data_IF_798834052101
#
_entry.id   IF_798834052101
#
_cell.length_a   1.000
_cell.length_b   1.000
_cell.length_c   1.000
_cell.angle_alpha   90.00
_cell.angle_beta   90.00
_cell.angle_gamma   90.00
#
_symmetry.space_group_name_H-M   'P 1'
#
loop_
_entity.id
_entity.type
_entity.pdbx_description
1 polymer ?
#
# COMPACT_ATOMS: atom_id res chain seq x y z
N UNK A 1 -4.32 28.94 -8.12
CA UNK A 1 -3.40 28.33 -8.53
C UNK A 1 -3.55 26.75 -7.64
N UNK A 2 -3.48 25.49 -8.22
CA UNK A 2 -4.11 24.23 -7.58
C UNK A 2 -3.03 23.99 -6.67
N UNK A 3 -3.32 22.83 -5.61
CA UNK A 3 -1.89 22.47 -5.03
C UNK A 3 -2.18 21.01 -4.94
N UNK A 4 -1.05 20.24 -5.33
CA UNK A 4 -1.22 18.78 -4.86
C UNK A 4 -0.23 18.69 -4.36
N UNK A 5 -0.06 17.56 -3.42
CA UNK A 5 1.09 16.72 -2.58
C UNK A 5 1.34 15.32 -3.28
N UNK A 6 3.03 15.39 -3.06
CA UNK A 6 3.52 14.40 -3.64
C UNK A 6 4.67 13.89 -2.52
N UNK A 7 3.93 12.62 -2.29
CA UNK A 7 4.90 11.12 -1.54
C UNK A 7 5.65 10.85 -2.37
N UNK A 8 7.19 11.20 -2.42
CA UNK A 8 8.74 10.69 -2.50
C UNK A 8 9.18 9.30 -2.28
N UNK A 9 8.22 8.46 -1.78
CA UNK A 9 8.94 7.32 -1.41
C UNK A 9 8.91 6.63 -3.34
N UNK A 10 10.17 6.00 -3.25
CA UNK A 10 10.13 4.94 -4.98
C UNK A 10 9.31 3.54 -4.81
N UNK A 11 8.70 3.13 -3.77
CA UNK A 11 8.33 1.61 -3.88
C UNK A 11 6.40 2.26 -4.62
N UNK A 12 6.12 3.74 -4.35
CA UNK A 12 4.84 4.10 -4.53
C UNK A 12 4.61 5.30 -4.41
N UNK A 13 5.64 5.65 -5.60
CA UNK A 13 5.44 7.14 -5.77
C UNK A 13 3.81 8.06 -5.73
N UNK A 14 3.14 8.93 -4.90
CA UNK A 14 2.32 9.17 -4.58
C UNK A 14 1.95 10.65 -5.12
N UNK A 15 0.85 10.93 -5.94
CA UNK A 15 0.40 12.57 -6.22
C UNK A 15 -0.78 12.54 -6.17
N UNK A 16 -0.94 13.63 -5.27
CA UNK A 16 -2.71 13.45 -5.00
C UNK A 16 -2.87 14.93 -5.40
N UNK A 17 -3.70 15.14 -5.87
CA UNK A 17 -4.59 16.48 -6.43
C UNK A 17 -6.03 16.26 -6.03
N UNK A 18 -6.64 17.34 -5.45
CA UNK A 18 -8.16 16.82 -5.27
C UNK A 18 -8.24 15.53 -4.69
N UNK A 19 -9.65 15.09 -4.92
CA UNK A 19 -10.08 13.47 -4.49
C UNK A 19 -9.01 12.50 -5.95
N UNK A 20 -8.38 13.29 -6.78
CA UNK A 20 -7.37 12.34 -7.71
C UNK A 20 -5.93 11.71 -6.93
N UNK A 21 -5.96 10.78 -6.75
CA UNK A 21 -4.50 9.65 -6.15
C UNK A 21 -3.69 8.73 -7.45
N UNK A 22 -2.78 9.39 -7.63
CA UNK A 22 -1.99 8.91 -8.89
C UNK A 22 -1.14 7.94 -8.34
N UNK A 23 -0.57 6.69 -8.33
CA UNK A 23 0.73 5.83 -7.90
C UNK A 23 1.31 5.56 -9.20
N UNK A 24 3.12 5.63 -9.08
CA UNK A 24 3.64 4.96 -9.92
C UNK A 24 5.38 5.03 -9.12
N UNK A 25 5.47 3.69 -9.26
CA UNK A 25 6.71 3.08 -8.27
C UNK A 25 7.83 3.30 -9.40
N UNK A 26 8.85 3.64 -9.26
CA UNK A 26 10.08 4.10 -9.44
C UNK A 26 10.59 2.60 -10.61
N UNK A 27 9.73 2.23 -11.26
CA UNK A 27 10.32 1.67 -12.65
C UNK A 27 10.21 2.89 -14.08
N UNK A 28 11.14 2.54 -14.61
CA UNK A 28 11.44 2.85 -15.92
C UNK A 28 11.74 1.91 -16.89
N UNK A 29 11.05 1.74 -18.25
CA UNK A 29 11.22 1.09 -19.06
C UNK A 29 11.42 2.05 -20.08
N UNK A 30 12.23 1.79 -20.98
CA UNK A 30 12.70 1.75 -22.33
C UNK A 30 11.94 0.65 -23.80
N UNK A 31 10.53 1.28 -23.96
CA UNK A 31 10.18 0.41 -24.90
C UNK A 31 10.87 0.87 -26.34
N UNK A 32 12.21 1.69 -26.62
CA UNK A 32 12.72 1.55 -28.33
C UNK A 32 12.22 2.99 -28.75
N UNK A 33 10.86 3.91 -28.40
CA UNK A 33 10.24 4.85 -29.02
C UNK A 33 10.38 5.78 -27.51
N UNK A 34 10.00 5.65 -26.85
CA UNK A 34 10.22 6.14 -25.61
C UNK A 34 10.26 5.11 -24.44
N UNK A 35 9.65 5.95 -23.11
CA UNK A 35 9.72 5.79 -21.73
C UNK A 35 8.40 5.61 -21.27
N UNK A 36 7.96 4.35 -20.71
CA UNK A 36 6.95 4.10 -19.88
C UNK A 36 7.52 4.15 -18.20
N UNK A 37 6.94 4.41 -17.63
CA UNK A 37 7.09 4.66 -16.29
C UNK A 37 5.84 3.39 -14.87
N UNK A 38 6.75 3.48 -13.72
CA UNK A 38 5.35 3.29 -12.95
C UNK A 38 4.78 1.78 -13.32
N UNK A 39 3.38 0.90 -12.50
CA UNK A 39 3.16 0.27 -12.75
C UNK A 39 3.25 -0.62 -14.62
N UNK A 40 3.08 0.27 -15.41
CA UNK A 40 3.33 -0.26 -17.18
C UNK A 40 4.23 -0.62 -16.75
N UNK A 41 5.35 -0.09 -16.34
CA UNK A 41 6.99 -0.67 -16.66
C UNK A 41 7.09 -1.90 -15.83
N UNK A 42 6.95 -1.43 -14.47
CA UNK A 42 6.58 -2.97 -13.31
C UNK A 42 6.25 -4.20 -13.83
N UNK A 43 5.06 -4.02 -15.00
CA UNK A 43 4.26 -4.91 -15.76
C UNK A 43 5.32 -5.97 -16.40
N UNK A 44 6.54 -4.99 -16.72
CA UNK A 44 7.00 -5.62 -18.13
C UNK A 44 8.68 -5.91 -17.82
N UNK A 45 8.86 -5.59 -15.99
CA UNK A 45 10.12 -6.16 -15.65
C UNK A 45 11.26 -7.06 -15.88
N UNK A 46 10.44 -8.29 -15.97
CA UNK A 46 10.78 -9.40 -16.16
C UNK A 46 11.04 -9.97 -17.84
N UNK A 47 9.82 -9.26 -18.55
CA UNK A 47 9.89 -9.51 -19.93
C UNK A 47 10.73 -8.95 -20.28
N UNK A 48 11.55 -8.07 -20.02
CA UNK A 48 12.25 -6.37 -20.69
C UNK A 48 13.31 -6.46 -19.70
N UNK A 49 14.59 -7.19 -18.81
CA UNK A 49 15.56 -6.73 -17.61
C UNK A 49 16.50 -5.76 -17.93
N UNK A 50 16.61 -5.95 -19.75
CA UNK A 50 18.26 -5.32 -20.36
C UNK A 50 16.99 -3.72 -20.30
N UNK A 51 16.24 -3.43 -20.84
CA UNK A 51 15.22 -2.36 -20.85
C UNK A 51 14.70 -1.61 -19.81
N UNK A 52 14.87 -2.13 -18.71
CA UNK A 52 14.35 -1.19 -17.27
C UNK A 52 15.25 -0.67 -16.72
N UNK A 53 15.03 0.24 -15.19
CA UNK A 53 15.93 0.40 -14.74
C UNK A 53 14.96 1.15 -13.07
N UNK A 54 15.15 0.69 -12.58
CA UNK A 54 14.51 0.76 -10.91
C UNK A 54 15.59 1.72 -10.24
N UNK A 55 16.82 2.17 -10.57
CA UNK A 55 17.89 3.19 -9.53
C UNK A 55 17.53 4.47 -9.43
N UNK A 56 16.76 5.30 -10.44
CA UNK A 56 16.85 6.27 -10.66
C UNK A 56 16.22 7.68 -9.50
N UNK A 57 15.68 7.31 -8.63
CA UNK A 57 14.85 8.11 -7.52
C UNK A 57 16.33 7.86 -6.61
N UNK A 58 16.62 6.35 -6.17
CA UNK A 58 17.68 6.30 -4.82
C UNK A 58 19.27 6.68 -5.67
N UNK A 59 19.54 6.53 -6.65
CA UNK A 59 21.08 6.98 -7.35
C UNK A 59 20.54 8.29 -7.99
N UNK A 60 19.56 9.31 -7.42
CA UNK A 60 19.30 10.40 -8.13
C UNK A 60 20.63 11.33 -8.31
N UNK A 61 21.29 11.57 -9.42
CA UNK A 61 22.25 12.01 -10.09
C UNK A 61 22.79 12.20 -10.83
N UNK A 62 23.81 13.13 -11.66
CA UNK A 62 23.52 13.31 -12.97
C UNK A 62 25.79 12.75 -13.86
N UNK A 63 25.32 11.48 -13.30
CA UNK A 63 26.49 10.80 -13.48
C UNK A 63 26.06 9.55 -14.41
N UNK A 64 26.94 9.04 -15.75
CA UNK A 64 25.89 8.36 -16.19
C UNK A 64 25.45 6.99 -16.36
N UNK A 65 24.00 6.62 -16.77
CA UNK A 65 23.68 5.90 -16.65
C UNK A 65 24.79 4.39 -16.90
N UNK A 66 24.25 3.27 -15.78
CA UNK A 66 24.92 2.66 -16.43
C UNK A 66 24.09 1.04 -15.56
N UNK A 67 23.29 0.09 -16.49
CA UNK A 67 23.47 0.26 -17.83
C UNK A 67 23.18 1.39 -18.43
N UNK A 68 23.74 1.98 -19.78
CA UNK A 68 22.56 2.95 -20.18
C UNK A 68 21.88 2.57 -20.88
N UNK A 69 20.25 3.12 -20.44
CA UNK A 69 18.95 3.23 -20.80
C UNK A 69 18.10 3.90 -21.75
N UNK A 70 18.02 3.41 -23.33
CA UNK A 70 17.73 4.57 -24.23
C UNK A 70 18.28 6.01 -24.15
N UNK A 71 18.00 6.87 -24.43
CA UNK A 71 18.78 8.25 -24.60
C UNK A 71 18.65 9.02 -23.50
N UNK A 72 18.51 8.83 -22.22
CA UNK A 72 18.68 9.21 -20.63
C UNK A 72 20.12 9.26 -20.88
N UNK A 73 20.64 10.25 -20.34
CA UNK A 73 22.11 10.40 -20.14
C UNK A 73 22.27 9.90 -18.68
N UNK A 74 21.28 10.62 -18.01
CA UNK A 74 21.72 10.56 -16.53
C UNK A 74 20.39 10.25 -15.54
N UNK A 75 20.23 9.66 -14.35
CA UNK A 75 19.13 9.43 -13.90
C UNK A 75 17.81 10.47 -13.38
N UNK A 76 18.72 11.90 -13.75
CA UNK A 76 17.86 13.22 -13.51
C UNK A 76 17.76 13.34 -15.13
N UNK A 77 17.51 12.78 -16.04
CA UNK A 77 16.54 12.62 -17.16
C UNK A 77 15.34 11.96 -17.05
N UNK A 78 15.56 10.96 -15.91
CA UNK A 78 14.45 9.68 -15.98
C UNK A 78 13.53 10.43 -14.73
N UNK A 79 13.81 10.98 -13.76
CA UNK A 79 13.37 11.34 -12.74
C UNK A 79 12.46 12.66 -13.27
N UNK A 80 12.97 13.51 -14.13
CA UNK A 80 12.08 14.68 -14.60
C UNK A 80 11.11 14.18 -15.50
N UNK A 81 10.97 13.22 -16.69
CA UNK A 81 10.60 12.64 -17.51
C UNK A 81 9.16 11.86 -16.38
N UNK A 82 9.75 11.13 -15.65
CA UNK A 82 8.56 10.58 -14.34
C UNK A 82 7.84 11.80 -13.98
N UNK A 83 8.55 12.39 -13.82
CA UNK A 83 7.26 13.73 -12.95
C UNK A 83 6.54 14.36 -14.16
N UNK A 84 7.09 14.68 -15.04
CA UNK A 84 6.56 15.06 -16.30
C UNK A 84 5.01 14.39 -16.66
N UNK A 85 4.90 12.91 -16.62
CA UNK A 85 4.14 11.58 -16.55
C UNK A 85 3.30 11.64 -15.46
N UNK A 86 4.02 11.87 -14.17
CA UNK A 86 2.64 12.12 -13.06
C UNK A 86 2.15 13.20 -12.69
N UNK A 87 2.68 14.54 -13.46
CA UNK A 87 1.65 15.66 -13.47
C UNK A 87 0.64 15.91 -14.16
N UNK A 88 1.00 15.04 -15.36
CA UNK A 88 -0.06 14.97 -16.81
C UNK A 88 -1.21 13.96 -15.96
N UNK A 89 -0.89 13.06 -15.87
CA UNK A 89 -1.83 12.74 -15.13
C UNK A 89 -2.32 12.47 -13.77
N UNK A 90 -1.92 13.91 -13.11
CA UNK A 90 -2.90 13.94 -11.97
C UNK A 90 -3.20 15.61 -12.11
N UNK A 91 -3.57 15.44 -13.42
CA UNK A 91 -4.68 17.35 -13.94
C UNK A 91 -3.88 18.34 -13.49
N UNK A 92 -2.40 17.97 -14.19
CA UNK A 92 -1.04 19.02 -14.17
C UNK A 92 -1.79 20.42 -13.27
N UNK A 93 -1.55 19.92 -11.54
CA UNK A 93 -1.51 21.23 -11.02
C UNK A 93 -0.49 21.75 -10.89
N UNK A 94 -0.50 23.41 -10.44
CA UNK A 94 0.15 24.18 -10.46
C UNK A 94 1.71 24.43 -9.39
N UNK A 95 1.21 23.78 -8.57
CA UNK A 95 2.34 23.91 -7.39
C UNK A 95 2.28 22.36 -6.75
N UNK A 96 3.39 22.14 -6.07
CA UNK A 96 3.66 20.27 -5.38
C UNK A 96 4.21 20.86 -3.94
N UNK A 97 3.64 20.21 -2.97
CA UNK A 97 4.05 20.50 -1.79
C UNK A 97 4.58 18.61 -1.51
N UNK A 98 6.46 18.68 -1.27
CA UNK A 98 6.94 17.16 -1.41
C UNK A 98 7.22 17.11 0.09
N UNK A 99 6.63 15.59 0.24
CA UNK A 99 7.23 14.63 1.31
C UNK A 99 7.98 13.99 0.93
N UNK A 100 9.45 14.34 1.10
CA UNK A 100 10.70 13.58 0.92
C UNK A 100 11.23 12.66 2.22
N UNK A 101 11.69 10.97 1.71
CA UNK A 101 12.23 10.17 2.53
C UNK A 101 13.67 11.43 3.32
N UNK A 102 14.19 10.59 4.47
CA UNK A 102 15.53 11.54 4.97
C UNK A 102 16.74 10.81 3.91
N UNK A 103 16.78 9.44 3.70
CA UNK A 103 17.25 8.82 2.18
C UNK A 103 17.82 10.22 1.38
N UNK A 104 17.23 10.22 0.95
CA UNK A 104 17.32 11.68 0.04
C UNK A 104 18.37 12.61 0.43
N UNK A 105 19.68 12.68 0.15
CA UNK A 105 20.89 13.37 0.83
C UNK A 105 20.72 14.89 0.14
N UNK A 106 20.94 16.03 0.92
CA UNK A 106 20.62 17.45 0.90
C UNK A 106 21.09 17.65 -1.20
N UNK A 107 22.46 16.57 -1.45
CA UNK A 107 23.26 16.69 -3.07
C UNK A 107 21.46 16.86 -3.69
N UNK A 108 20.98 15.43 -3.32
CA UNK A 108 20.26 14.82 -4.07
C UNK A 108 18.48 15.45 -4.14
N UNK A 109 18.03 16.19 -2.89
CA UNK A 109 17.10 17.18 -2.76
C UNK A 109 17.25 18.25 -3.61
N UNK A 110 18.71 19.00 -3.88
CA UNK A 110 18.95 20.04 -4.42
C UNK A 110 18.90 19.84 -6.06
N UNK A 111 19.27 18.64 -6.41
CA UNK A 111 18.98 17.87 -7.75
C UNK A 111 17.60 17.82 -8.23
N UNK A 112 16.88 17.41 -7.00
CA UNK A 112 15.44 17.21 -7.40
C UNK A 112 15.07 18.33 -7.79
N UNK A 113 15.10 19.46 -6.88
CA UNK A 113 14.43 21.07 -6.45
C UNK A 113 14.62 21.54 -8.27
N UNK A 114 16.02 21.36 -8.61
CA UNK A 114 16.46 21.69 -10.13
C UNK A 114 15.67 21.47 -11.35
N UNK A 115 15.48 20.08 -11.07
CA UNK A 115 14.91 19.32 -11.70
C UNK A 115 13.50 19.84 -11.97
N UNK A 116 12.64 20.38 -11.17
CA UNK A 116 11.68 20.96 -11.06
C UNK A 116 11.44 22.14 -11.43
N UNK A 117 12.25 23.10 -11.67
CA UNK A 117 12.08 24.15 -12.17
C UNK A 117 12.07 23.62 -13.89
N UNK A 118 12.69 22.81 -14.11
CA UNK A 118 12.47 22.28 -15.57
C UNK A 118 11.23 22.12 -16.06
N UNK A 119 10.09 21.83 -15.15
CA UNK A 119 8.79 21.21 -15.00
C UNK A 119 7.83 22.29 -15.11
N UNK A 120 6.55 22.34 -15.61
CA UNK A 120 5.56 23.14 -15.49
C UNK A 120 4.97 22.66 -14.50
N UNK A 121 5.32 23.30 -13.26
CA UNK A 121 4.66 23.03 -11.92
C UNK A 121 6.03 23.45 -11.07
N UNK A 122 5.52 24.14 -9.77
CA UNK A 122 6.39 24.81 -8.92
C UNK A 122 6.38 23.76 -7.58
N UNK A 123 7.85 23.90 -7.01
CA UNK A 123 8.10 22.95 -5.75
C UNK A 123 7.78 24.21 -4.60
N UNK A 124 6.58 24.30 -3.82
CA UNK A 124 6.27 25.11 -2.70
C UNK A 124 6.27 24.90 -1.29
N UNK A 125 6.99 23.68 -1.12
CA UNK A 125 7.05 23.18 0.14
C UNK A 125 7.84 21.98 0.06
N UNK A 126 8.30 21.66 1.17
CA UNK A 126 9.67 20.64 1.45
C UNK A 126 9.58 19.93 2.60
N UNK A 127 8.98 18.75 3.19
CA UNK A 127 8.94 18.27 4.53
C UNK A 127 9.10 16.69 4.07
N UNK A 128 9.94 16.42 5.82
CA UNK A 128 9.91 14.79 5.58
C UNK A 128 9.45 14.36 5.93
N UNK A 129 9.04 13.29 5.23
CA UNK A 129 7.52 12.62 5.19
C UNK A 129 7.43 12.06 6.17
N UNK A 130 8.22 10.85 7.39
CA UNK A 130 7.94 10.64 8.37
C UNK A 130 7.57 11.77 9.66
N UNK A 131 7.96 12.81 9.55
CA UNK A 131 8.14 14.00 10.67
C UNK A 131 6.46 14.12 9.82
N UNK A 132 5.62 14.64 8.95
CA UNK A 132 4.68 14.71 8.47
C UNK A 132 3.69 13.49 8.74
N UNK A 133 3.60 12.14 8.46
CA UNK A 133 3.05 10.96 9.10
C UNK A 133 2.81 10.85 10.41
N UNK A 134 3.60 11.18 10.96
CA UNK A 134 3.95 11.16 12.82
C UNK A 134 3.10 12.31 13.05
N UNK A 135 3.01 13.32 12.77
CA UNK A 135 2.39 14.59 13.60
C UNK A 135 0.80 14.15 13.74
N UNK A 136 0.19 13.04 12.27
CA UNK A 136 -1.06 12.97 12.78
C UNK A 136 -1.17 12.03 13.87
N UNK A 137 -0.48 11.19 14.42
CA UNK A 137 -0.49 10.60 15.49
C UNK A 137 -0.40 10.98 17.34
N UNK A 138 -1.10 10.79 18.33
CA UNK A 138 -1.23 11.13 19.84
C UNK A 138 0.02 9.94 19.65
N UNK A 139 1.12 10.94 20.63
CA UNK A 139 2.39 10.23 21.09
C UNK A 139 2.90 11.06 21.89
N UNK A 140 3.85 10.19 22.84
CA UNK A 140 4.46 11.10 23.99
C UNK A 140 5.82 10.02 24.28
N UNK A 141 6.74 10.71 23.47
CA UNK A 141 8.53 10.23 24.07
C UNK A 141 8.56 9.85 22.21
N UNK A 142 9.74 8.53 22.29
CA UNK A 142 9.75 7.99 21.40
C UNK A 142 8.94 7.13 20.36
N UNK A 143 8.85 7.64 19.34
CA UNK A 143 8.19 6.99 18.24
C UNK A 143 9.07 6.54 16.88
N UNK A 144 8.51 5.41 16.35
CA UNK A 144 9.42 4.98 15.38
C UNK A 144 8.41 4.63 14.05
N UNK A 145 9.04 5.19 13.02
CA UNK A 145 8.36 4.72 11.33
C UNK A 145 9.50 4.03 10.57
N UNK A 146 9.01 2.96 9.95
CA UNK A 146 9.10 2.34 8.61
C UNK A 146 8.99 2.15 7.76
N UNK A 147 9.47 2.66 6.91
CA UNK A 147 8.84 2.84 5.53
C UNK A 147 9.99 1.70 4.14
N UNK A 148 9.33 1.07 3.32
CA UNK A 148 9.82 0.88 2.38
C UNK A 148 10.64 1.47 1.11
N UNK A 149 11.65 1.09 0.65
CA UNK A 149 11.85 1.79 -0.82
C UNK A 149 12.10 0.71 -1.80
N UNK A 150 12.58 0.66 -2.63
CA UNK A 150 12.82 -0.72 -4.11
C UNK A 150 13.83 -1.03 -3.57
N UNK A 151 15.22 -0.33 -3.65
CA UNK A 151 16.53 -1.14 -2.88
C UNK A 151 16.63 -0.77 -1.39
N UNK A 152 15.73 -0.24 -0.82
CA UNK A 152 16.49 -0.46 0.92
C UNK A 152 14.83 0.14 1.67
N UNK A 153 15.17 -0.19 2.88
CA UNK A 153 14.34 -0.02 3.46
C UNK A 153 14.59 1.12 5.12
N UNK A 154 14.17 1.70 5.47
CA UNK A 154 14.28 3.05 6.60
C UNK A 154 13.53 2.87 7.58
N UNK A 155 14.18 3.23 8.85
CA UNK A 155 13.51 3.36 9.62
C UNK A 155 14.20 4.45 10.59
N UNK A 156 12.83 5.41 10.42
CA UNK A 156 13.05 6.58 11.07
C UNK A 156 12.67 6.80 12.93
N UNK A 157 13.72 7.52 13.88
CA UNK A 157 13.27 8.11 14.71
C UNK A 157 12.67 9.38 15.15
N UNK A 158 11.75 8.93 15.81
CA UNK A 158 11.01 10.19 16.14
C UNK A 158 11.00 10.66 17.40
N UNK A 159 10.58 12.12 17.86
CA UNK A 159 10.16 12.16 19.44
C UNK A 159 9.02 13.10 19.67
N UNK A 160 7.77 12.68 19.62
CA UNK A 160 6.66 13.28 19.92
C UNK A 160 7.24 14.15 21.25
N UNK A 161 6.13 15.27 21.57
CA UNK A 161 5.77 15.68 22.90
C UNK A 161 4.95 16.97 22.96
N UNK A 162 4.07 17.43 23.43
CA UNK A 162 2.77 17.87 23.93
C UNK A 162 2.13 18.81 22.40
N UNK A 163 3.47 19.99 22.04
CA UNK A 163 2.89 19.87 20.57
C UNK A 163 3.58 19.95 19.42
N UNK A 164 4.92 19.15 19.50
CA UNK A 164 6.05 19.05 18.34
C UNK A 164 6.46 17.56 18.45
N UNK A 165 6.37 16.90 16.83
CA UNK A 165 7.27 16.23 16.47
C UNK A 165 8.21 16.76 15.85
N UNK A 166 9.32 15.69 16.22
CA UNK A 166 10.90 15.79 15.51
C UNK A 166 11.39 14.88 15.04
N UNK A 167 12.01 14.93 13.94
CA UNK A 167 13.24 14.13 13.30
C UNK A 167 14.34 13.86 14.57
N UNK A 168 14.68 12.81 15.06
CA UNK A 168 15.83 12.66 15.59
C UNK A 168 16.95 11.80 14.91
N UNK A 169 16.67 10.46 14.12
CA UNK A 169 17.55 9.80 13.49
C UNK A 169 17.16 8.82 12.40
N UNK A 170 17.78 9.25 11.03
CA UNK A 170 17.22 8.28 10.18
C UNK A 170 18.30 6.96 10.02
N UNK A 171 17.56 5.74 9.98
CA UNK A 171 18.68 4.49 9.80
C UNK A 171 18.17 3.82 8.98
N UNK A 172 19.17 3.29 7.35
CA UNK A 172 18.72 2.95 6.53
C UNK A 172 19.10 1.08 6.69
N UNK A 173 18.18 0.37 6.43
CA UNK A 173 18.28 -1.02 7.06
C UNK A 173 18.97 -1.90 5.30
N UNK A 174 20.36 -1.95 5.77
CA UNK A 174 20.75 -2.75 4.48
C UNK A 174 20.21 -4.07 4.01
N UNK A 175 20.09 -4.14 2.78
CA UNK A 175 19.16 -5.65 1.99
C UNK A 175 17.64 -6.11 2.37
N UNK A 176 17.29 -4.62 2.55
CA UNK A 176 15.71 -4.68 3.29
C UNK A 176 14.98 -3.81 2.55
N UNK A 177 15.45 -3.91 1.06
CA UNK A 177 14.18 -3.29 0.40
C UNK A 177 13.30 -4.15 -0.66
N UNK A 178 12.09 -3.45 -1.10
CA UNK A 178 11.23 -3.79 -1.54
C UNK A 178 12.11 -5.07 -2.84
N UNK A 179 12.53 -4.73 -3.54
CA UNK A 179 13.11 -5.68 -4.57
C UNK A 179 13.49 -6.77 -4.28
N UNK A 180 14.81 -6.83 -2.86
CA UNK A 180 14.98 -7.89 -2.39
C UNK A 180 14.06 -8.62 -1.12
N UNK A 181 13.30 -8.18 -1.00
CA UNK A 181 12.32 -9.15 -0.11
C UNK A 181 11.10 -9.91 -1.14
N UNK A 182 10.59 -9.03 -2.33
CA UNK A 182 10.33 -9.77 -3.69
C UNK A 182 10.44 -10.56 -3.91
N UNK A 183 11.72 -10.71 -4.64
CA UNK A 183 12.68 -12.35 -4.58
C UNK A 183 12.62 -12.87 -3.91
N UNK A 184 12.97 -12.87 -2.36
CA UNK A 184 12.87 -14.19 -1.00
C UNK A 184 11.45 -14.45 -1.14
N UNK A 185 10.01 -13.28 -1.27
CA UNK A 185 8.96 -14.18 -1.64
C UNK A 185 8.65 -15.70 -2.72
N UNK A 186 9.52 -14.59 -3.84
CA UNK A 186 9.04 -15.33 -5.42
C UNK A 186 9.81 -16.79 -5.32
N UNK A 187 11.04 -16.77 -4.59
CA UNK A 187 11.78 -17.93 -4.69
C UNK A 187 11.16 -18.74 -3.56
N UNK A 188 10.93 -18.53 -2.27
CA UNK A 188 9.77 -19.25 -2.04
C UNK A 188 8.70 -20.10 -2.15
N UNK A 189 7.80 -19.48 -3.40
CA UNK A 189 6.60 -19.43 -3.86
C UNK A 189 7.23 -20.17 -5.24
N UNK A 190 8.49 -20.12 -5.82
CA UNK A 190 8.66 -20.96 -6.90
C UNK A 190 8.47 -22.38 -6.16
N UNK A 191 9.46 -22.75 -5.02
CA UNK A 191 9.78 -24.00 -4.49
C UNK A 191 8.65 -24.84 -3.84
N UNK A 192 7.42 -23.57 -3.72
CA UNK A 192 6.08 -24.63 -3.09
C UNK A 192 5.69 -24.97 -4.85
N UNK A 193 5.54 -23.98 -5.87
CA UNK A 193 5.46 -24.39 -7.17
C UNK A 193 5.87 -25.58 -7.36
N UNK A 194 7.07 -25.78 -7.68
CA UNK A 194 7.52 -27.37 -7.99
C UNK A 194 6.83 -28.25 -7.04
N UNK A 195 7.36 -28.30 -5.76
CA UNK A 195 7.07 -29.31 -4.93
C UNK A 195 5.53 -29.47 -5.21
N UNK A 196 4.21 -28.92 -5.50
CA UNK A 196 3.30 -29.08 -5.17
C UNK A 196 2.92 -29.48 -6.67
N UNK A 197 3.31 -29.07 -8.03
CA UNK A 197 2.75 -29.10 -9.33
C UNK A 197 3.98 -29.47 -10.03
N UNK A 198 5.26 -29.39 -9.77
CA UNK A 198 6.35 -29.92 -10.86
C UNK A 198 6.66 -28.82 -11.97
N UNK A 199 5.73 -27.71 -11.61
CA UNK A 199 5.82 -26.69 -12.50
C UNK A 199 6.85 -25.58 -12.44
N UNK A 200 7.96 -24.78 -12.66
CA UNK A 200 8.54 -23.87 -12.56
C UNK A 200 8.26 -22.22 -12.83
N UNK A 201 7.84 -21.56 -12.16
CA UNK A 201 7.27 -20.21 -12.65
C UNK A 201 8.44 -19.46 -12.95
N UNK A 202 9.28 -19.57 -12.69
CA UNK A 202 10.76 -18.94 -13.55
C UNK A 202 11.17 -19.24 -14.68
N UNK A 203 11.02 -20.34 -15.28
CA UNK A 203 11.50 -20.96 -16.47
C UNK A 203 11.28 -20.06 -17.48
N UNK A 204 10.11 -19.82 -17.77
CA UNK A 204 9.52 -18.21 -18.72
C UNK A 204 9.64 -16.67 -18.33
N UNK A 205 9.98 -15.81 -18.55
CA UNK A 205 10.20 -14.48 -18.18
C UNK A 205 8.58 -14.30 -17.91
N UNK A 206 7.26 -14.80 -19.31
CA UNK A 206 5.95 -14.22 -18.86
C UNK A 206 5.44 -14.88 -17.44
N UNK A 207 6.14 -16.26 -17.26
CA UNK A 207 5.22 -16.82 -15.87
C UNK A 207 6.01 -16.52 -14.55
N UNK A 208 7.39 -15.95 -14.63
CA UNK A 208 7.80 -15.14 -13.99
C UNK A 208 7.38 -13.60 -13.72
N UNK A 209 6.91 -13.17 -14.57
CA UNK A 209 6.53 -11.46 -14.61
C UNK A 209 5.03 -11.43 -13.55
N UNK A 210 4.16 -12.78 -14.33
CA UNK A 210 3.05 -13.38 -13.44
C UNK A 210 2.70 -13.29 -12.46
N UNK A 211 3.79 -14.62 -11.45
CA UNK A 211 4.49 -14.52 -10.06
C UNK A 211 4.72 -12.87 -9.84
N UNK A 212 5.27 -12.35 -10.26
CA UNK A 212 5.43 -10.72 -9.54
C UNK A 212 4.59 -10.03 -9.48
N UNK A 213 3.95 -9.96 -10.59
CA UNK A 213 2.26 -9.26 -10.11
C UNK A 213 1.30 -9.50 -9.47
N UNK A 214 1.58 -11.21 -8.97
CA UNK A 214 0.79 -11.81 -7.87
C UNK A 214 1.08 -11.16 -6.86
N UNK A 215 2.00 -11.00 -6.41
CA UNK A 215 2.50 -10.77 -5.13
C UNK A 215 1.78 -9.80 -3.81
N UNK A 216 1.33 -9.08 -4.72
CA UNK A 216 0.27 -7.75 -3.68
C UNK A 216 -0.93 -8.60 -3.61
N UNK A 217 -1.47 -9.25 -4.30
CA UNK A 217 -2.97 -9.32 -3.75
C UNK A 217 -2.48 -10.74 -3.10
N UNK A 218 -1.92 -11.46 -3.57
CA UNK A 218 -1.55 -12.91 -2.48
C UNK A 218 -1.28 -12.36 -1.05
N UNK A 219 -0.23 -11.21 -0.98
CA UNK A 219 0.06 -10.88 0.61
C UNK A 219 -0.84 -9.89 1.18
N UNK A 220 -2.26 -9.29 0.16
CA UNK A 220 -3.33 -8.82 1.30
C UNK A 220 -4.45 -10.35 1.43
N UNK A 221 -4.48 -11.18 0.71
CA UNK A 221 -4.97 -11.93 0.86
C UNK A 221 -4.60 -12.82 2.29
N UNK A 222 -3.34 -13.03 2.10
CA UNK A 222 -2.92 -13.89 3.68
C UNK A 222 -2.69 -12.38 4.80
N UNK A 223 -3.02 -11.58 5.15
CA UNK A 223 -3.30 -10.53 5.93
C UNK A 223 -4.83 -11.42 6.90
N UNK A 224 -5.92 -11.31 6.08
CA UNK A 224 -7.19 -12.12 6.30
C UNK A 224 -7.04 -13.44 6.68
N UNK A 225 -6.64 -14.21 5.78
CA UNK A 225 -6.64 -15.56 6.12
C UNK A 225 -5.55 -16.28 5.99
N UNK A 226 -5.21 -17.50 6.96
CA UNK A 226 -4.12 -18.03 7.06
C UNK A 226 -3.12 -18.70 6.02
N UNK A 227 -4.36 -19.14 4.54
CA UNK A 227 -3.68 -19.43 3.54
C UNK A 227 -4.37 -19.00 2.10
N UNK A 228 -3.79 -18.82 0.88
CA UNK A 228 -4.23 -18.12 0.01
C UNK A 228 -3.76 -19.27 -1.50
N UNK A 229 -4.51 -19.52 -2.43
CA UNK A 229 -4.69 -19.87 -3.18
C UNK A 229 -3.60 -18.82 -4.36
N UNK A 230 -2.85 -19.29 -5.02
CA UNK A 230 -2.01 -18.30 -6.39
C UNK A 230 -2.03 -19.94 -7.61
N UNK A 231 -2.67 -18.54 -8.37
CA UNK A 231 -2.60 -19.66 -9.86
C UNK A 231 -1.63 -19.08 -11.06
N UNK A 232 -0.80 -19.78 -11.45
CA UNK A 232 0.16 -18.90 -11.99
C UNK A 232 0.47 -20.17 -13.32
N UNK A 233 0.10 -19.72 -14.85
CA UNK A 233 -0.66 -20.80 -16.02
C UNK A 233 -0.91 -21.55 -15.86
N UNK A 234 -1.94 -21.19 -15.67
CA UNK A 234 -3.41 -22.63 -15.07
C UNK A 234 -2.37 -23.61 -13.96
N UNK A 235 -1.37 -23.43 -13.30
CA UNK A 235 -0.85 -24.63 -12.10
C UNK A 235 -1.29 -23.62 -10.83
N UNK A 236 -1.72 -24.39 -9.84
CA UNK A 236 -2.32 -23.92 -8.55
C UNK A 236 -1.80 -24.19 -7.57
N UNK A 237 -1.08 -23.80 -6.46
CA UNK A 237 -1.46 -23.51 -5.38
C UNK A 237 -1.29 -23.05 -4.24
N UNK A 238 -1.29 -23.65 -3.27
CA UNK A 238 -1.48 -22.92 -1.73
C UNK A 238 -0.64 -23.06 -1.30
N UNK A 239 -0.54 -21.76 -0.65
CA UNK A 239 0.54 -21.15 -0.12
C UNK A 239 0.10 -20.55 1.48
N UNK A 240 0.50 -20.60 2.57
CA UNK A 240 0.69 -20.49 3.88
C UNK A 240 1.04 -19.22 4.37
N UNK A 241 0.36 -18.25 5.28
CA UNK A 241 1.06 -17.08 5.95
C UNK A 241 2.82 -17.50 6.22
N UNK A 242 2.37 -18.47 7.03
CA UNK A 242 3.75 -19.42 7.74
C UNK A 242 4.78 -19.66 6.93
N UNK A 243 4.48 -20.15 5.67
CA UNK A 243 5.50 -20.37 4.82
C UNK A 243 6.37 -19.20 4.37
N UNK A 244 5.82 -18.08 4.32
CA UNK A 244 6.45 -16.77 4.00
C UNK A 244 6.63 -15.95 5.02
N UNK A 245 6.59 -16.60 6.34
CA UNK A 245 7.37 -15.70 6.96
C UNK A 245 8.78 -15.59 7.26
N UNK A 246 9.30 -16.50 7.07
CA UNK A 246 10.69 -16.37 6.83
C UNK A 246 11.38 -15.04 6.27
N UNK A 247 10.63 -14.57 4.68
CA UNK A 247 10.87 -14.06 4.28
C UNK A 247 11.36 -12.38 4.31
N UNK A 248 10.65 -11.83 5.77
CA UNK A 248 10.70 -10.73 6.38
C UNK A 248 11.77 -11.12 7.53
N UNK A 249 12.32 -12.14 7.68
CA UNK A 249 13.85 -12.22 8.94
C UNK A 249 14.51 -11.05 9.49
N UNK A 250 15.12 -10.97 8.08
CA UNK A 250 16.06 -10.05 8.23
C UNK A 250 15.75 -8.40 8.44
N UNK A 251 14.70 -8.02 8.02
CA UNK A 251 14.14 -7.02 8.25
C UNK A 251 13.76 -6.54 9.39
N UNK A 252 12.94 -7.87 10.47
CA UNK A 252 12.40 -7.82 11.73
C UNK A 252 13.61 -7.94 12.73
N UNK A 253 15.03 -8.67 12.52
CA UNK A 253 16.05 -8.71 13.25
C UNK A 253 16.72 -7.43 13.01
N UNK A 254 16.85 -6.81 12.03
CA UNK A 254 17.43 -5.18 11.97
C UNK A 254 16.38 -4.51 12.77
N UNK A 255 15.34 -4.57 12.58
CA UNK A 255 14.44 -2.95 13.06
C UNK A 255 14.49 -3.59 14.90
N UNK A 256 14.51 -4.81 15.43
CA UNK A 256 14.12 -4.90 16.60
C UNK A 256 15.73 -4.79 16.83
N UNK A 257 17.09 -4.63 16.53
CA UNK A 257 18.01 -4.15 17.07
C UNK A 257 17.98 -2.78 17.20
N UNK A 258 17.45 -1.59 16.50
CA UNK A 258 16.82 -0.62 16.24
C UNK A 258 16.38 -0.43 17.34
N UNK A 259 15.50 -1.12 17.39
CA UNK A 259 14.49 -0.72 18.85
C UNK A 259 14.53 -1.28 20.19
N UNK A 260 15.75 -1.79 20.30
CA UNK A 260 15.88 -2.84 21.63
C UNK A 260 16.57 -1.42 22.75
N UNK A 261 16.64 -0.67 22.66
CA UNK A 261 16.42 0.78 23.68
C UNK A 261 15.02 1.10 23.93
N UNK A 262 14.63 1.00 22.94
CA UNK A 262 13.13 1.62 23.07
C UNK A 262 11.90 0.81 22.58
N UNK A 263 12.09 -0.51 23.13
CA UNK A 263 11.15 -2.09 23.10
C UNK A 263 9.65 -1.63 22.84
N UNK A 264 9.36 -0.66 23.73
CA UNK A 264 7.92 -0.45 23.82
C UNK A 264 7.12 1.05 23.22
N UNK A 265 8.28 1.43 22.45
CA UNK A 265 7.74 2.81 21.34
C UNK A 265 7.00 2.17 20.32
N UNK A 266 6.05 2.83 20.04
CA UNK A 266 4.94 2.49 18.91
C UNK A 266 6.05 2.59 17.57
N UNK A 267 5.64 1.79 16.56
CA UNK A 267 6.33 1.54 15.22
C UNK A 267 4.94 1.84 14.09
N UNK A 268 5.11 3.06 13.62
CA UNK A 268 4.17 3.39 12.42
C UNK A 268 4.79 2.20 11.06
N UNK A 269 3.96 1.85 10.20
CA UNK A 269 4.32 0.79 9.45
C UNK A 269 3.39 1.44 8.04
N UNK A 270 4.07 1.95 7.05
CA UNK A 270 3.67 1.88 5.78
C UNK A 270 2.87 1.29 5.15
N UNK A 271 2.08 0.83 4.45
CA UNK A 271 1.02 -0.13 3.66
C UNK A 271 1.58 -1.26 3.44
N UNK A 272 2.82 -1.35 2.54
CA UNK A 272 3.79 -2.31 1.71
C UNK A 272 4.26 -3.15 2.81
N UNK A 273 4.74 -2.35 4.26
CA UNK A 273 5.31 -2.91 5.50
C UNK A 273 4.76 -3.83 6.22
N UNK A 274 3.30 -3.10 6.35
CA UNK A 274 2.12 -3.57 6.74
C UNK A 274 1.84 -5.20 6.29
N UNK A 275 1.86 -5.31 5.23
CA UNK A 275 1.54 -6.67 4.01
C UNK A 275 2.22 -7.93 4.64
N UNK A 276 3.95 -7.62 4.76
CA UNK A 276 5.07 -8.88 5.08
C UNK A 276 4.31 -9.53 6.20
N UNK A 277 4.62 -11.01 5.13
CA UNK A 277 4.32 -11.69 6.80
C UNK A 277 5.62 -12.48 7.72
N UNK A 278 5.16 -12.05 8.88
CA UNK A 278 6.27 -12.32 10.34
C UNK A 278 6.25 -10.89 10.45
N UNK A 279 6.28 -9.70 10.76
CA UNK A 279 6.42 -8.51 10.90
C UNK A 279 5.27 -8.27 12.40
N UNK A 280 3.89 -8.82 11.75
CA UNK A 280 2.82 -7.76 12.80
C UNK A 280 2.72 -7.93 14.34
N UNK A 281 3.49 -9.18 14.91
CA UNK A 281 3.12 -8.96 15.99
C UNK A 281 4.11 -9.05 17.21
N UNK A 282 5.41 -8.74 16.05
CA UNK A 282 6.81 -8.61 16.95
C UNK A 282 6.88 -7.34 17.47
N UNK A 283 6.15 -6.14 17.36
CA UNK A 283 6.52 -4.83 18.00
C UNK A 283 4.94 -4.27 18.15
N UNK A 284 4.69 -3.41 19.56
CA UNK A 284 3.74 -2.38 19.58
C UNK A 284 3.17 -1.33 18.36
N UNK A 285 2.88 -1.50 17.40
CA UNK A 285 3.11 -1.10 15.80
C UNK A 285 1.51 -1.12 15.46
N UNK A 286 1.53 0.05 14.36
CA UNK A 286 0.40 0.44 13.99
C UNK A 286 0.34 0.46 12.16
N UNK A 287 -0.20 0.12 11.45
CA UNK A 287 0.01 -0.11 9.91
C UNK A 287 -0.88 1.40 10.03
N UNK A 288 -0.18 2.11 8.87
CA UNK A 288 -0.46 3.07 8.41
C UNK A 288 -1.66 2.96 7.48
N UNK A 289 -2.97 3.87 7.21
CA UNK A 289 -3.53 4.48 6.36
C UNK A 289 -2.79 4.49 5.08
N UNK A 290 -3.92 3.86 3.61
CA UNK A 290 -3.28 4.94 2.73
C UNK A 290 -3.10 6.64 2.38
N UNK A 291 -4.32 7.35 3.20
CA UNK A 291 -4.45 9.10 2.94
C UNK A 291 -3.63 9.22 4.33
N UNK A 292 -3.17 8.24 4.86
CA UNK A 292 -2.78 9.37 6.44
C UNK A 292 -1.65 10.32 6.01
N UNK A 293 -0.37 10.43 5.51
CA UNK A 293 0.53 11.09 4.83
C UNK A 293 -0.19 12.52 4.53
N UNK A 294 -1.34 11.77 3.30
CA UNK A 294 -1.83 13.38 2.90
C UNK A 294 -2.95 13.83 3.62
N UNK A 295 -3.33 13.19 4.90
CA UNK A 295 -4.51 14.09 5.70
C UNK A 295 -3.45 14.88 6.61
N UNK A 296 -2.16 14.49 7.12
CA UNK A 296 -1.75 15.64 7.56
C UNK A 296 -1.09 16.40 6.87
N UNK A 297 -0.32 16.00 5.18
CA UNK A 297 0.10 17.37 4.78
C UNK A 297 -1.15 18.56 4.61
N UNK A 298 -2.63 18.03 4.36
CA UNK A 298 -3.79 18.74 4.08
C UNK A 298 -4.26 19.24 5.68
N UNK A 299 -3.69 19.00 6.16
CA UNK A 299 -4.12 19.73 7.92
C UNK A 299 -3.16 20.71 8.18
N UNK A 300 -1.90 20.13 7.26
CA UNK A 300 -0.46 21.58 7.65
C UNK A 300 0.05 22.27 7.16
N UNK A 301 -1.07 22.31 5.75
CA UNK A 301 -0.59 23.50 4.51
C UNK A 301 -0.37 24.59 4.63
N UNK A 302 -0.71 25.71 5.56
CA UNK A 302 -0.43 26.83 5.99
C UNK A 302 1.07 26.65 6.13
N UNK A 303 1.33 26.18 7.10
CA UNK A 303 2.35 26.09 8.39
C UNK A 303 3.48 24.97 6.91
N UNK A 304 3.46 24.94 5.98
CA UNK A 304 4.57 23.85 4.87
C UNK A 304 4.90 24.94 3.98
N UNK A 305 3.52 26.00 3.41
CA UNK A 305 3.71 26.54 2.31
C UNK A 305 4.98 27.36 2.28
N UNK A 306 5.83 27.96 1.40
CA UNK A 306 7.26 28.47 1.77
C UNK A 306 6.92 29.62 0.65
N UNK A 307 6.38 30.31 0.52
CA UNK A 307 6.48 31.35 -0.89
C UNK A 307 7.34 32.48 -0.79
N UNK A 308 8.30 32.62 -1.74
CA UNK A 308 9.07 33.29 -2.30
C UNK A 308 10.73 33.14 -1.66
N UNK A 309 10.35 32.34 -0.92
CA UNK A 309 11.78 31.74 -0.47
C UNK A 309 12.52 30.32 -0.98
N UNK A 310 13.83 30.34 -0.35
CA UNK A 310 14.36 28.93 -0.58
C UNK A 310 13.67 28.12 0.87
N UNK A 311 13.74 26.49 -0.58
CA UNK A 311 12.78 25.90 0.02
C UNK A 311 13.65 25.11 0.92
N UNK A 312 13.21 25.08 2.45
CA UNK A 312 14.04 24.80 3.86
C UNK A 312 13.38 23.14 3.82
N UNK A 313 14.07 22.01 4.15
CA UNK A 313 13.35 21.15 4.44
C UNK A 313 13.06 20.44 6.05
N UNK A 314 11.42 20.77 5.85
CA UNK A 314 10.85 20.63 7.15
C UNK A 314 11.20 19.34 7.95
N UNK A 315 12.11 19.60 9.15
CA UNK A 315 11.95 18.17 9.61
C UNK A 315 11.59 18.26 10.95
N UNK A 316 10.76 18.74 11.44
CA UNK A 316 10.13 19.18 12.64
C UNK A 316 8.51 20.00 12.85
N UNK A 317 7.46 19.41 13.20
CA UNK A 317 6.11 19.57 12.48
C UNK A 317 5.00 20.55 14.02
N UNK A 318 4.35 20.76 14.22
CA UNK A 318 2.84 20.95 15.27
C UNK A 318 2.66 19.43 15.16
N UNK A 319 2.56 19.00 16.27
CA UNK A 319 1.58 17.84 16.82
C UNK A 319 0.22 17.42 16.55
N UNK A 320 -0.46 17.29 15.37
CA UNK A 320 -1.46 17.35 15.25
C UNK A 320 -2.70 16.66 16.25
N UNK A 321 -2.28 15.51 16.45
CA UNK A 321 -2.78 14.30 17.49
C UNK A 321 -3.96 13.60 17.41
N UNK A 322 -4.40 13.70 16.16
CA UNK A 322 -6.07 13.63 15.48
C UNK A 322 -6.11 11.95 15.96
N UNK A 323 -5.09 11.20 15.25
CA UNK A 323 -5.52 9.63 15.73
C UNK A 323 -4.86 9.51 16.91
N UNK A 324 -5.40 8.07 17.35
CA UNK A 324 -5.06 7.25 18.48
C UNK A 324 -4.08 6.31 17.86
N UNK A 325 -3.21 5.94 18.99
CA UNK A 325 -1.88 4.75 18.18
C UNK A 325 -2.89 3.74 19.37
N UNK A 326 -3.74 3.36 18.72
CA UNK A 326 -4.62 1.57 18.70
C UNK A 326 -3.15 0.28 17.96
N UNK A 327 -2.25 0.34 19.03
CA UNK A 327 -1.51 -0.55 18.70
C UNK A 327 -1.57 -1.98 19.40
N UNK A 328 -1.67 -3.00 18.55
CA UNK A 328 -1.31 -4.30 18.85
C UNK A 328 -0.41 -4.18 19.49
N UNK A 329 -0.73 -5.14 20.63
CA UNK A 329 0.43 -5.62 21.60
C UNK A 329 1.14 -6.64 21.55
N UNK A 330 2.67 -6.83 21.18
CA UNK A 330 2.92 -7.44 21.26
C UNK A 330 3.07 -8.97 22.04
N UNK A 331 2.47 -8.90 22.74
CA UNK A 331 2.65 -10.04 24.23
C UNK A 331 1.31 -10.15 24.74
N UNK A 332 0.37 -11.43 24.30
CA UNK A 332 -0.78 -11.84 24.56
C UNK A 332 -1.52 -12.87 24.19
N UNK A 333 -0.95 -13.81 23.50
CA UNK A 333 -1.81 -15.05 23.10
C UNK A 333 -1.84 -15.78 24.19
N UNK A 334 -3.32 -15.13 24.99
CA UNK A 334 -4.11 -16.07 25.69
C UNK A 334 -5.40 -16.89 25.39
N UNK A 335 -5.43 -17.98 25.42
CA UNK A 335 -6.35 -18.64 24.75
C UNK A 335 -8.08 -17.96 24.65
N UNK A 336 -8.64 -18.02 24.14
CA UNK A 336 -9.73 -17.24 24.04
C UNK A 336 -10.87 -18.11 25.10
N UNK A 337 -11.32 -17.45 25.78
CA UNK A 337 -11.99 -18.05 26.89
C UNK A 337 -13.50 -16.97 26.87
N UNK A 338 -14.23 -17.53 26.34
CA UNK A 338 -15.83 -17.14 25.48
C UNK A 338 -16.30 -16.64 26.70
N UNK A 339 -16.42 -15.34 26.47
CA UNK A 339 -17.51 -14.41 27.64
C UNK A 339 -17.22 -12.96 26.80
N UNK A 340 -18.48 -12.90 25.93
CA UNK A 340 -18.85 -12.03 25.21
C UNK A 340 -19.61 -10.70 26.09
N UNK A 341 -18.82 -9.74 26.15
CA UNK A 341 -19.58 -8.11 26.66
C UNK A 341 -18.74 -7.42 25.16
N UNK A 342 -20.35 -7.19 24.73
CA UNK A 342 -20.16 -6.39 23.38
C UNK A 342 -20.18 -4.68 24.00
N UNK A 343 -19.07 -4.03 23.36
CA UNK A 343 -19.55 -2.63 23.45
C UNK A 343 -18.68 -2.10 22.29
N UNK A 344 -19.31 -1.58 20.60
CA UNK A 344 -18.72 -0.52 20.00
C UNK A 344 -18.33 -0.67 18.60
N UNK A 345 -19.09 -1.58 17.88
CA UNK A 345 -18.94 -1.58 16.30
C UNK A 345 -19.65 -0.44 16.05
N UNK A 346 -18.55 0.27 14.74
CA UNK A 346 -18.81 0.85 14.00
C UNK A 346 -19.98 0.42 12.89
N UNK A 347 -20.88 0.61 12.92
CA UNK A 347 -21.30 -0.48 11.04
C UNK A 347 -20.62 -0.11 10.41
N UNK A 348 -20.55 -1.22 9.76
CA UNK A 348 -19.98 -1.21 8.11
C UNK A 348 -21.14 -0.47 6.76
N UNK A 349 -20.64 0.29 6.24
CA UNK A 349 -21.84 0.80 5.15
C UNK A 349 -23.11 -0.83 4.95
N UNK A 350 -24.11 -0.09 4.63
CA UNK A 350 -24.95 -1.64 4.35
C UNK A 350 -24.49 -1.65 2.54
N UNK A 351 -24.70 -2.81 2.06
CA UNK A 351 -24.31 -2.55 0.59
C UNK A 351 -25.77 -2.16 0.24
N UNK A 352 -25.45 -1.81 -1.54
CA UNK A 352 -26.02 -0.60 -2.17
C UNK A 352 -25.99 -1.29 -3.39
N UNK A 353 -25.24 -1.94 -3.99
CA UNK A 353 -24.92 -3.05 -5.20
C UNK A 353 -24.93 -4.04 -5.12
N UNK A 354 -25.09 -5.07 -6.42
CA UNK A 354 -24.80 -6.32 -6.46
C UNK A 354 -23.93 -6.72 -7.47
N UNK A 355 -22.86 -6.77 -7.12
CA UNK A 355 -21.42 -6.99 -8.35
C UNK A 355 -22.15 -8.31 -8.68
N UNK A 356 -22.06 -8.52 -9.96
CA UNK A 356 -21.96 -9.78 -10.92
C UNK A 356 -21.23 -9.90 -12.08
N UNK A 357 -20.19 -10.85 -11.95
CA UNK A 357 -19.17 -10.81 -13.08
C UNK A 357 -18.00 -9.32 -12.88
N UNK A 358 -18.36 -8.35 -13.78
CA UNK A 358 -17.98 -7.06 -14.12
C UNK A 358 -18.90 -5.85 -14.11
N UNK A 359 -20.27 -6.21 -13.18
CA UNK A 359 -21.18 -5.14 -13.42
C UNK A 359 -21.89 -5.26 -12.41
N UNK A 360 -22.06 -4.22 -11.62
CA UNK A 360 -22.63 -3.52 -10.59
C UNK A 360 -24.38 -3.04 -10.70
N UNK A 361 -24.90 -4.06 -10.40
CA UNK A 361 -26.72 -3.88 -9.98
C UNK A 361 -27.02 -2.89 -8.71
N UNK A 362 -27.41 -1.80 -8.65
CA UNK A 362 -27.96 -1.39 -7.55
C UNK A 362 -28.73 -2.32 -6.92
N UNK A 363 -29.06 -2.50 -5.41
CA UNK A 363 -30.44 -3.26 -4.94
C UNK A 363 -31.26 -2.61 -4.74
N UNK A 364 -32.33 -3.70 -5.04
CA UNK A 364 -33.97 -2.89 -4.81
C UNK A 364 -34.95 -4.05 -3.77
N UNK A 365 -35.27 -3.08 -2.89
CA UNK A 365 -36.22 -3.97 -1.49
C UNK A 365 -37.39 -4.92 -2.74
N UNK A 366 -37.47 -6.29 -2.08
CA UNK A 366 -38.19 -6.76 -2.79
C UNK A 366 -37.85 -7.55 -3.82
N UNK A 367 -36.56 -7.21 -4.23
CA UNK A 367 -35.88 -7.90 -5.55
C UNK A 367 -35.75 -9.52 -4.88
N UNK A 368 -36.02 -9.76 -6.45
CA UNK A 368 -35.61 -11.41 -6.48
C UNK A 368 -34.40 -12.09 -6.81
N UNK A 369 -33.45 -12.26 -6.17
CA UNK A 369 -32.12 -12.57 -6.26
C UNK A 369 -31.70 -14.32 -6.79
N UNK A 370 -33.40 -15.25 -6.64
CA UNK A 370 -32.51 -16.67 -7.10
C UNK A 370 -34.05 -17.09 -6.73
N UNK A 371 -34.83 -18.20 -7.25
CA UNK A 371 -36.15 -19.13 -7.35
C UNK A 371 -36.65 -18.73 -6.13
N UNK A 372 -37.59 -18.33 -5.25
CA UNK A 372 -38.16 -18.53 -4.11
C UNK A 372 -36.91 -17.32 -2.92
N UNK A 373 -36.04 -16.78 -3.37
CA UNK A 373 -35.45 -15.57 -2.48
C UNK A 373 -35.43 -14.58 -2.79
N UNK A 374 -35.81 -13.67 -2.12
CA UNK A 374 -36.22 -11.82 -1.73
C UNK A 374 -35.28 -11.46 -1.12
N UNK A 375 -34.26 -10.55 -1.82
CA UNK A 375 -34.18 -8.86 -0.36
C UNK A 375 -35.00 -7.95 0.12
N UNK A 376 -34.62 -7.83 1.24
CA UNK A 376 -35.48 -7.34 2.17
C UNK A 376 -35.08 -6.05 3.06
N UNK A 377 -35.12 -4.91 2.66
CA UNK A 377 -34.94 -3.58 3.63
C UNK A 377 -35.39 -3.52 4.49
N UNK A 378 -34.51 -3.59 5.77
CA UNK A 378 -35.10 -2.97 7.26
C UNK A 378 -34.02 -1.90 7.78
N UNK A 379 -34.72 -1.29 9.22
CA UNK A 379 -34.13 -0.40 9.21
C UNK A 379 -32.50 -0.65 10.05
N UNK A 380 -32.38 -2.35 10.27
CA UNK A 380 -31.31 -2.71 10.96
C UNK A 380 -29.96 -3.26 9.31
N UNK A 381 -30.80 -2.86 7.95
CA UNK A 381 -30.26 -3.22 6.41
C UNK A 381 -30.73 -4.39 5.58
N UNK A 382 -29.84 -4.92 5.05
CA UNK A 382 -30.26 -5.76 3.90
C UNK A 382 -30.58 -7.31 4.77
N UNK A 383 -31.40 -8.16 4.20
CA UNK A 383 -31.73 -9.16 4.64
C UNK A 383 -32.51 -10.27 3.65
N UNK A 384 -31.96 -11.43 3.54
CA UNK A 384 -32.86 -12.47 2.75
C UNK A 384 -34.06 -13.01 3.47
N UNK A 385 -35.11 -13.26 2.57
CA UNK A 385 -36.08 -13.88 3.13
C UNK A 385 -36.50 -14.90 1.90
N UNK A 386 -37.09 -16.01 2.50
CA UNK A 386 -37.37 -17.51 2.36
C UNK A 386 -38.67 -17.94 1.69
N UNK A 387 -39.23 -18.00 0.25
CA UNK A 387 -40.39 -18.35 0.51
C UNK A 387 -40.71 -19.97 0.05
N UNK A 388 -42.01 -20.01 0.01
CA UNK A 388 -41.98 -21.74 0.20
C UNK A 388 -42.00 -21.97 -1.55
N UNK A 389 -40.88 -23.24 -1.73
CA UNK A 389 -40.21 -23.63 -2.67
C UNK A 389 -38.93 -23.13 -3.34
N UNK A 390 -38.56 -22.21 -2.36
CA UNK A 390 -36.78 -21.66 -2.57
C UNK A 390 -35.80 -22.61 -3.54
N UNK A 391 -35.20 -22.51 -4.27
CA UNK A 391 -33.84 -22.99 -4.57
C UNK A 391 -32.93 -23.07 -3.29
N UNK A 392 -31.85 -23.58 -3.63
CA UNK A 392 -30.69 -23.71 -2.55
C UNK A 392 -29.68 -22.37 -2.83
N UNK A 393 -29.36 -21.52 -1.94
CA UNK A 393 -28.88 -20.51 -1.52
C UNK A 393 -27.82 -20.56 -0.56
N UNK A 394 -26.19 -20.60 -1.22
CA UNK A 394 -24.91 -20.45 -0.08
C UNK A 394 -24.87 -18.59 -0.11
N UNK A 395 -24.78 -18.19 1.25
CA UNK A 395 -24.18 -17.13 1.50
C UNK A 395 -23.02 -17.40 2.52
N UNK A 396 -21.69 -17.15 1.63
CA UNK A 396 -20.11 -17.08 2.07
C UNK A 396 -19.70 -18.55 1.92
N UNK A 397 -20.34 -19.59 1.06
CA UNK A 397 -20.19 -20.88 1.46
C UNK A 397 -20.91 -21.78 2.27
N UNK A 398 -22.18 -20.91 3.32
CA UNK A 398 -22.84 -21.86 3.62
C UNK A 398 -24.13 -21.67 3.50
N UNK A 399 -25.22 -22.79 3.84
CA UNK A 399 -26.59 -22.93 3.43
C UNK A 399 -27.15 -21.44 3.81
N UNK A 400 -27.77 -20.48 2.96
CA UNK A 400 -28.66 -19.55 3.45
C UNK A 400 -30.15 -19.69 4.07
N UNK A 401 -30.31 -19.03 5.26
CA UNK A 401 -31.44 -19.01 6.04
C UNK A 401 -32.16 -17.96 5.61
N UNK A 402 -33.56 -18.02 6.18
CA UNK A 402 -35.00 -16.77 6.03
C UNK A 402 -34.53 -15.76 7.51
N UNK A 403 -33.99 -14.54 7.20
CA UNK A 403 -33.83 -13.49 7.83
C UNK A 403 -32.13 -13.17 7.81
N UNK A 404 -31.29 -14.16 7.34
CA UNK A 404 -29.81 -13.68 7.12
C UNK A 404 -29.90 -12.45 7.07
N UNK A 405 -28.92 -11.63 7.52
CA UNK A 405 -27.83 -9.99 7.83
C UNK A 405 -27.31 -10.19 6.74
N UNK A 406 -27.50 -9.43 5.57
CA UNK A 406 -26.31 -9.12 4.35
C UNK A 406 -25.43 -8.00 5.01
N UNK A 407 -24.01 -7.93 4.49
CA UNK A 407 -23.10 -6.66 4.45
C UNK A 407 -22.53 -6.95 3.18
N UNK A 408 -21.80 -5.59 2.88
CA UNK A 408 -20.86 -5.49 2.15
C UNK A 408 -19.77 -6.46 2.34
N UNK A 409 -19.06 -6.97 1.43
CA UNK A 409 -18.47 -8.67 0.68
C UNK A 409 -18.72 -9.32 0.82
N UNK A 410 -20.28 -9.83 1.44
CA UNK A 410 -20.87 -11.00 1.18
C UNK A 410 -20.94 -11.51 -0.17
N UNK A 411 -21.18 -13.07 -0.28
CA UNK A 411 -21.02 -13.92 -1.61
C UNK A 411 -21.53 -14.71 -1.49
N UNK A 412 -23.40 -14.28 -2.58
CA UNK A 412 -24.41 -15.22 -2.79
C UNK A 412 -23.89 -16.03 -3.80
N UNK A 413 -24.58 -17.32 -3.48
CA UNK A 413 -24.21 -18.17 -4.69
C UNK A 413 -25.19 -19.79 -4.93
N UNK A 414 -26.03 -19.62 -6.39
CA UNK A 414 -27.34 -20.32 -6.24
C UNK A 414 -26.86 -21.61 -7.48
N UNK A 415 -26.65 -22.73 -6.99
CA UNK A 415 -26.34 -23.58 -7.60
C UNK A 415 -24.72 -24.01 -8.23
N UNK A 416 -24.62 -24.17 -9.84
CA UNK A 416 -23.42 -23.95 -9.78
C UNK A 416 -23.08 -22.61 -10.50
N UNK A 417 -23.57 -21.46 -10.62
CA UNK A 417 -24.00 -20.56 -11.16
C UNK A 417 -22.55 -19.67 -10.23
N UNK A 418 -21.73 -18.70 -10.86
CA UNK A 418 -21.18 -17.98 -10.59
C UNK A 418 -21.57 -17.09 -9.33
N UNK A 419 -20.50 -17.10 -8.48
CA UNK A 419 -21.30 -16.31 -6.88
C UNK A 419 -21.23 -14.49 -7.23
N UNK A 420 -22.17 -14.09 -6.86
CA UNK A 420 -22.72 -12.94 -6.61
C UNK A 420 -22.13 -12.03 -5.32
N UNK A 421 -21.52 -10.55 -5.81
CA UNK A 421 -20.70 -10.16 -4.56
C UNK A 421 -21.93 -8.84 -4.44
N UNK A 422 -21.71 -8.69 -2.82
CA UNK A 422 -22.53 -7.27 -2.07
C UNK A 422 -21.49 -6.32 -1.80
N UNK A 423 -21.60 -5.08 -2.58
CA UNK A 423 -21.10 -3.84 -2.87
C UNK A 423 -21.54 -3.13 -2.25
N UNK A 424 -20.57 -2.14 -1.70
CA UNK A 424 -20.82 -0.24 -1.69
C UNK A 424 -20.00 0.41 -2.69
N UNK A 425 -21.12 1.35 -3.39
CA UNK A 425 -20.53 2.13 -4.42
C UNK A 425 -20.96 3.39 -3.68
N UNK A 426 -20.22 4.15 -3.49
CA UNK A 426 -20.20 5.60 -3.07
C UNK A 426 -21.11 6.34 -4.00
N UNK A 427 -22.15 6.87 -3.65
CA UNK A 427 -22.96 7.75 -4.40
C UNK A 427 -22.40 9.58 -4.86
#
# INVERSE_FOLDING_TARGET
MSLAYLDLNDSTLRLQHGDRLVESPGYALYDGRGYAFGSEARSRARLRPRDISTRFWWQLDTRPLQPSLGPARHSADLVHQHLQQLHAVADAPDDLLLAAPGSMQDAQLSLLLGIIQQCPFNAVGLVHRSVAVASLFQADGPLFHLELQLHQALLTELHASEDVVRLLRETVLPGCGLLQLQERLVETLTRAFIRQTRFDPRRRAESEQQLYDALHDLLQNLQTQPEALLEIQGHRIRVGRSELADCSTTLRDSVATQLAAHSNAPLLMDPLVALLPGLGDAWRSLQLDPTDLFAALAAQQEGLLQEDEALVFISELPLLGERVLDTRDGSGARPADHSAEAQGATTPPWPTHLLYQHRARPLSDREELAEGWQLRRSEQGWHLHQQPGSSPLQLNGRAARDGDALRCGDHLQTGDSEPFQLIAVGE
#
